data_IF_101114174181
#
_entry.id   IF_101114174181
#
_cell.length_a   1.000
_cell.length_b   1.000
_cell.length_c   1.000
_cell.angle_alpha   90.00
_cell.angle_beta   90.00
_cell.angle_gamma   90.00
#
_symmetry.space_group_name_H-M   'P 1'
#
loop_
_entity.id
_entity.type
_entity.pdbx_description
1 polymer ?
#
# COMPACT_ATOMS: atom_id res chain seq x y z
N UNK A 1 25.02 50.43 -2.63
CA UNK A 1 25.28 51.64 -2.06
C UNK A 1 24.18 52.25 -2.65
N UNK A 2 23.10 53.18 -2.32
CA UNK A 2 22.30 52.39 -0.91
C UNK A 2 20.51 52.07 -1.16
N UNK A 3 20.00 51.35 -0.98
CA UNK A 3 18.83 51.69 0.50
C UNK A 3 18.06 52.23 0.57
N UNK A 4 16.72 52.02 0.31
CA UNK A 4 15.64 52.93 0.72
C UNK A 4 14.91 52.02 2.37
N UNK A 5 15.24 53.08 3.05
CA UNK A 5 14.93 52.52 4.66
C UNK A 5 13.68 52.97 5.06
N UNK A 6 12.84 51.64 6.02
CA UNK A 6 11.66 51.99 6.77
C UNK A 6 11.69 53.52 7.22
N UNK A 7 9.91 53.97 7.38
CA UNK A 7 9.58 54.83 8.92
C UNK A 7 8.07 53.87 9.46
N UNK A 8 8.14 54.33 11.09
CA UNK A 8 7.19 53.31 12.03
C UNK A 8 6.21 54.49 12.17
N UNK A 9 5.31 53.38 13.40
CA UNK A 9 4.29 54.40 13.87
C UNK A 9 3.13 54.40 14.13
N UNK A 10 2.11 53.98 14.54
CA UNK A 10 1.71 53.72 16.19
C UNK A 10 1.08 55.29 16.27
N UNK A 11 0.42 56.06 16.91
CA UNK A 11 -1.11 55.32 17.82
C UNK A 11 -2.42 56.02 17.40
N UNK A 12 -3.30 55.96 18.41
CA UNK A 12 -3.84 55.37 18.80
C UNK A 12 -5.14 55.93 18.90
N UNK A 13 -6.60 54.96 19.30
CA UNK A 13 -8.18 55.37 19.76
C UNK A 13 -9.00 53.51 19.63
N UNK A 14 -9.68 53.67 20.80
CA UNK A 14 -10.33 52.45 20.87
C UNK A 14 -11.87 52.70 21.12
N UNK A 15 -12.93 52.08 20.86
CA UNK A 15 -14.21 52.39 21.91
C UNK A 15 -15.23 51.21 20.95
N UNK A 16 -15.90 50.23 21.76
CA UNK A 16 -17.15 49.77 21.09
C UNK A 16 -17.38 48.65 20.04
N UNK A 17 -17.83 47.72 20.96
CA UNK A 17 -18.92 47.25 21.86
C UNK A 17 -19.09 46.00 21.87
N UNK A 18 -19.16 45.20 23.19
CA UNK A 18 -19.49 44.11 23.08
C UNK A 18 -21.17 43.27 23.19
N UNK A 19 -21.72 42.79 22.03
CA UNK A 19 -23.12 42.12 21.80
C UNK A 19 -23.11 41.15 21.11
N UNK A 20 -22.35 40.37 20.61
CA UNK A 20 -22.60 38.93 19.73
C UNK A 20 -22.26 37.72 20.12
N UNK A 21 -21.60 37.74 21.17
CA UNK A 21 -21.37 36.54 21.85
C UNK A 21 -22.31 35.29 22.83
N UNK A 22 -23.27 36.20 23.22
CA UNK A 22 -23.99 35.56 23.74
C UNK A 22 -25.72 35.25 23.32
N UNK A 23 -25.80 33.96 22.83
CA UNK A 23 -27.19 34.04 21.86
C UNK A 23 -27.83 32.22 21.91
N UNK A 24 -26.73 31.35 22.26
CA UNK A 24 -27.29 30.20 21.58
C UNK A 24 -27.09 29.35 23.13
N UNK A 25 -27.45 29.49 24.60
CA UNK A 25 -27.59 28.97 25.29
C UNK A 25 -28.79 28.59 26.02
N UNK A 26 -29.02 27.58 26.16
CA UNK A 26 -30.68 27.27 26.39
C UNK A 26 -32.00 27.10 25.75
N UNK A 27 -31.71 25.74 25.62
CA UNK A 27 -33.45 24.96 25.09
C UNK A 27 -32.79 23.32 25.74
N UNK A 28 -33.33 23.35 26.68
CA UNK A 28 -33.68 21.51 26.43
C UNK A 28 -35.11 21.08 26.65
N UNK A 29 -35.57 19.85 26.09
CA UNK A 29 -36.25 19.24 26.67
C UNK A 29 -36.22 17.98 25.76
N UNK A 30 -37.09 17.06 26.75
CA UNK A 30 -36.75 15.92 26.56
C UNK A 30 -37.37 15.13 25.95
N UNK A 31 -36.01 14.12 24.84
CA UNK A 31 -36.72 12.78 23.72
C UNK A 31 -35.93 11.66 24.00
N UNK A 32 -36.78 10.80 25.15
CA UNK A 32 -36.11 9.25 25.41
C UNK A 32 -35.88 8.29 23.87
N UNK A 33 -34.32 8.82 23.56
CA UNK A 33 -34.15 8.01 22.28
C UNK A 33 -33.22 6.92 22.58
N UNK A 34 -33.56 5.77 22.50
CA UNK A 34 -32.70 4.79 22.59
C UNK A 34 -31.55 4.44 22.03
N UNK A 35 -30.00 4.14 22.89
CA UNK A 35 -28.85 4.39 22.27
C UNK A 35 -28.92 3.02 20.72
N UNK A 36 -28.12 3.69 19.63
CA UNK A 36 -27.90 3.04 18.62
C UNK A 36 -27.16 1.55 19.28
N UNK A 37 -27.70 0.48 18.81
CA UNK A 37 -26.85 -0.32 19.40
C UNK A 37 -25.71 -1.08 18.72
N UNK A 38 -24.59 -0.96 18.75
CA UNK A 38 -22.95 -0.67 18.09
C UNK A 38 -23.49 -2.20 17.06
N UNK A 39 -23.76 -1.81 16.14
CA UNK A 39 -23.81 -2.69 14.98
C UNK A 39 -22.40 -3.33 14.62
N UNK A 40 -22.66 -4.67 14.98
CA UNK A 40 -20.71 -5.04 14.69
C UNK A 40 -20.60 -4.27 13.05
N UNK A 41 -19.07 -3.67 12.83
CA UNK A 41 -19.02 -3.68 11.55
C UNK A 41 -18.54 -4.83 11.00
N UNK A 42 -19.51 -5.51 9.87
CA UNK A 42 -19.55 -6.62 9.64
C UNK A 42 -17.99 -6.31 8.95
N UNK A 43 -17.19 -7.52 8.74
CA UNK A 43 -16.13 -7.39 8.38
C UNK A 43 -16.00 -7.27 6.64
N UNK A 44 -15.80 -5.87 6.52
CA UNK A 44 -15.94 -5.55 4.73
C UNK A 44 -14.70 -6.69 4.64
N UNK A 45 -15.40 -7.69 3.56
CA UNK A 45 -14.57 -8.01 2.61
C UNK A 45 -13.49 -7.34 2.19
N UNK A 46 -12.20 -7.50 1.90
CA UNK A 46 -10.70 -6.79 1.57
C UNK A 46 -11.48 -5.99 0.14
N UNK A 47 -10.61 -5.36 -0.42
CA UNK A 47 -11.57 -4.99 -1.40
C UNK A 47 -10.82 -5.27 -2.45
N UNK A 48 -9.32 -5.56 -2.36
CA UNK A 48 -8.24 -6.53 -3.29
C UNK A 48 -7.88 -7.73 -2.64
N UNK A 49 -7.65 -8.72 -3.49
CA UNK A 49 -7.31 -10.03 -2.94
C UNK A 49 -5.56 -9.90 -3.28
N UNK A 50 -5.01 -9.32 -4.19
CA UNK A 50 -3.68 -9.26 -4.81
C UNK A 50 -2.89 -8.08 -4.53
N UNK A 51 -1.79 -7.86 -4.69
CA UNK A 51 -1.06 -6.41 -3.97
C UNK A 51 -0.11 -6.65 -5.31
N UNK A 52 0.05 -5.64 -6.41
CA UNK A 52 1.15 -6.20 -7.49
C UNK A 52 2.42 -4.49 -7.09
N UNK A 53 2.94 -4.79 -6.29
CA UNK A 53 4.21 -3.87 -6.31
C UNK A 53 5.45 -4.53 -7.13
N UNK A 54 5.85 -2.96 -7.55
CA UNK A 54 6.18 -2.72 -8.86
C UNK A 54 7.01 -1.25 -9.26
N UNK A 55 8.37 -1.55 -9.96
CA UNK A 55 9.16 -0.18 -10.51
C UNK A 55 8.05 0.40 -11.71
N UNK A 56 7.23 1.38 -11.66
CA UNK A 56 6.15 1.56 -12.62
C UNK A 56 7.23 2.09 -14.06
N UNK A 57 8.65 2.40 -14.26
CA UNK A 57 8.29 3.01 -14.94
C UNK A 57 9.75 1.90 -15.82
N UNK A 58 9.99 0.95 -14.87
CA UNK A 58 10.68 -0.73 -15.88
C UNK A 58 9.39 -1.41 -16.11
N UNK A 59 8.13 -1.46 -15.31
CA UNK A 59 7.38 -2.39 -15.38
C UNK A 59 5.95 -2.47 -15.74
N UNK A 60 5.34 -0.82 -15.77
CA UNK A 60 3.87 -0.62 -16.02
C UNK A 60 3.45 -1.10 -17.39
N UNK A 61 4.31 -1.07 -18.30
CA UNK A 61 3.66 -1.37 -19.60
C UNK A 61 4.22 -2.51 -19.89
N UNK A 62 4.60 -3.23 -19.32
CA UNK A 62 4.55 -5.13 -19.59
C UNK A 62 4.44 -6.06 -18.53
N UNK A 63 5.35 -6.84 -18.10
CA UNK A 63 5.04 -7.38 -16.98
C UNK A 63 3.83 -6.97 -15.84
N UNK A 64 3.80 -5.80 -15.25
CA UNK A 64 3.11 -5.43 -14.30
C UNK A 64 1.69 -5.64 -14.50
N UNK A 65 1.44 -4.69 -15.34
CA UNK A 65 -0.18 -5.03 -16.80
C UNK A 65 -0.75 -6.12 -17.20
N UNK A 66 0.52 -6.98 -17.83
CA UNK A 66 0.10 -8.30 -18.42
C UNK A 66 -0.25 -9.09 -17.00
N UNK A 67 0.02 -9.04 -16.07
CA UNK A 67 -0.21 -9.88 -14.83
C UNK A 67 -1.32 -9.70 -14.47
N UNK A 68 -1.57 -8.36 -14.28
CA UNK A 68 -2.75 -7.83 -13.47
C UNK A 68 -4.31 -8.13 -15.00
N UNK A 69 -4.05 -8.30 -15.45
CA UNK A 69 -4.58 -8.81 -16.93
C UNK A 69 -5.07 -9.80 -16.95
N UNK A 70 -3.98 -10.88 -16.83
CA UNK A 70 -4.17 -12.16 -16.83
C UNK A 70 -5.21 -12.73 -15.79
N UNK A 71 -4.81 -12.47 -14.54
CA UNK A 71 -5.66 -12.48 -13.29
C UNK A 71 -6.72 -11.70 -13.08
N UNK A 72 -7.21 -10.54 -13.74
CA UNK A 72 -8.25 -10.18 -13.70
C UNK A 72 -9.16 -11.08 -14.99
N UNK A 73 -8.80 -12.17 -16.02
CA UNK A 73 -9.27 -12.57 -16.78
C UNK A 73 -8.78 -13.91 -16.46
N UNK A 74 -8.71 -14.97 -15.77
CA UNK A 74 -8.14 -16.37 -15.31
C UNK A 74 -9.30 -16.33 -14.32
N UNK A 75 -9.97 -15.43 -13.20
CA UNK A 75 -10.41 -15.47 -12.36
C UNK A 75 -12.44 -14.53 -12.58
N UNK A 76 -12.49 -14.51 -14.02
CA UNK A 76 -13.41 -14.11 -14.81
C UNK A 76 -14.03 -12.63 -13.28
N UNK A 77 -12.97 -11.82 -12.95
CA UNK A 77 -13.16 -10.87 -12.22
C UNK A 77 -12.96 -10.84 -10.98
N UNK A 78 -12.81 -11.97 -10.27
CA UNK A 78 -13.67 -12.42 -8.43
C UNK A 78 -11.89 -12.70 -7.58
N UNK A 79 -11.38 -11.92 -8.56
CA UNK A 79 -9.31 -11.88 -7.97
C UNK A 79 -9.24 -10.24 -8.04
N UNK A 80 -9.45 -9.34 -7.61
CA UNK A 80 -9.36 -8.22 -7.07
C UNK A 80 -7.81 -7.53 -6.88
N UNK A 81 -6.71 -7.28 -8.23
CA UNK A 81 -5.86 -6.70 -7.78
C UNK A 81 -5.51 -5.52 -7.68
N UNK A 82 -4.79 -5.21 -7.13
CA UNK A 82 -4.18 -3.48 -6.95
C UNK A 82 -3.15 -3.58 -7.64
N UNK A 83 -2.54 -3.12 -8.56
CA UNK A 83 -1.59 -2.62 -9.46
C UNK A 83 -1.32 -1.63 -8.77
N UNK A 84 0.41 -1.32 -8.31
CA UNK A 84 0.69 0.14 -7.74
C UNK A 84 1.22 0.83 -8.86
N UNK A 85 0.18 1.58 -9.10
CA UNK A 85 0.41 2.88 -10.48
C UNK A 85 1.67 3.74 -9.63
N UNK A 86 1.56 3.89 -8.34
CA UNK A 86 2.09 4.97 -7.96
C UNK A 86 3.70 5.24 -7.87
N UNK A 87 3.67 6.08 -8.98
CA UNK A 87 4.92 7.49 -8.87
C UNK A 87 4.05 8.02 -8.25
N UNK A 88 3.52 8.64 -7.36
CA UNK A 88 2.56 9.12 -6.41
C UNK A 88 2.70 11.39 -7.57
N UNK A 89 1.39 11.66 -7.55
CA UNK A 89 1.22 12.97 -7.71
C UNK A 89 1.43 13.97 -6.52
N UNK A 90 1.55 14.78 -7.33
CA UNK A 90 1.59 16.01 -6.34
C UNK A 90 0.44 16.09 -4.82
N UNK A 91 0.61 16.06 -4.01
CA UNK A 91 -0.83 15.97 -3.25
C UNK A 91 -1.32 14.76 -2.74
N UNK A 92 -0.94 13.51 -3.08
CA UNK A 92 -0.95 12.35 -2.76
C UNK A 92 0.18 12.10 -1.24
N UNK A 93 -0.82 11.51 -0.20
CA UNK A 93 -0.39 11.23 0.87
C UNK A 93 0.51 9.78 0.94
N UNK A 94 1.90 9.46 1.01
CA UNK A 94 2.42 8.51 1.29
C UNK A 94 2.23 7.40 2.18
N UNK A 95 1.20 7.74 2.99
CA UNK A 95 1.10 6.57 4.17
C UNK A 95 -0.23 6.49 3.81
N UNK A 96 -1.16 7.05 3.37
CA UNK A 96 -2.59 7.11 3.17
C UNK A 96 -3.06 5.76 2.47
N UNK A 97 -1.71 5.76 1.14
CA UNK A 97 -1.72 5.16 0.00
C UNK A 97 -1.23 3.62 0.45
N UNK A 98 -0.46 3.56 0.98
CA UNK A 98 0.20 2.36 1.17
C UNK A 98 -0.85 1.14 2.18
N UNK A 99 -1.23 2.16 2.97
CA UNK A 99 -1.95 1.17 4.40
C UNK A 99 -3.17 0.76 3.85
N UNK A 100 -4.19 0.76 2.77
CA UNK A 100 -5.07 0.29 2.61
C UNK A 100 -5.06 -1.04 2.00
N UNK A 101 -4.25 -0.58 0.13
CA UNK A 101 -4.52 -1.91 -0.46
C UNK A 101 -3.36 -3.33 0.39
N UNK A 102 -2.20 -2.92 0.69
CA UNK A 102 -1.76 -3.69 1.58
C UNK A 102 -2.14 -4.71 2.65
N UNK A 103 -2.99 -3.89 3.73
CA UNK A 103 -3.82 -4.23 4.38
C UNK A 103 -5.01 -5.38 3.92
N UNK A 104 -5.49 -4.92 2.78
CA UNK A 104 -6.50 -5.89 2.43
C UNK A 104 -6.03 -7.03 1.71
N UNK A 105 -5.25 -6.76 0.61
CA UNK A 105 -4.64 -7.81 0.03
C UNK A 105 -4.12 -9.00 0.88
N UNK A 106 -3.79 -10.62 0.25
CA UNK A 106 -3.65 -11.92 1.11
C UNK A 106 -2.41 -11.86 0.36
N UNK A 107 -2.49 -11.72 -0.51
CA UNK A 107 -0.92 -12.14 -1.24
C UNK A 107 -0.47 -11.19 -1.91
N UNK A 108 0.82 -10.63 -1.75
CA UNK A 108 1.22 -9.77 -3.01
C UNK A 108 2.70 -10.16 -3.80
N UNK A 109 2.47 -9.65 -4.87
CA UNK A 109 3.46 -10.41 -5.93
C UNK A 109 4.76 -8.62 -5.95
N UNK A 110 5.96 -9.02 -6.14
CA UNK A 110 7.22 -7.88 -5.46
C UNK A 110 7.60 -8.03 -6.94
N UNK A 111 7.69 -7.32 -8.12
CA UNK A 111 8.36 -7.35 -9.05
C UNK A 111 9.49 -6.24 -9.29
N UNK A 112 10.77 -6.75 -8.75
CA UNK A 112 11.86 -6.77 -8.62
C UNK A 112 12.62 -6.13 -10.02
N UNK A 113 13.07 -5.18 -10.17
CA UNK A 113 13.68 -4.52 -11.53
C UNK A 113 14.75 -3.55 -11.42
N UNK A 114 15.63 -3.19 -12.46
CA UNK A 114 17.00 -2.36 -12.25
C UNK A 114 16.62 -0.79 -11.57
N UNK A 115 15.41 -0.50 -11.58
CA UNK A 115 15.41 0.92 -10.89
C UNK A 115 14.10 0.81 -9.66
N UNK A 116 14.07 -0.13 -9.06
CA UNK A 116 13.30 -0.48 -8.15
C UNK A 116 13.46 -0.12 -6.83
N UNK A 117 14.89 0.14 -6.39
CA UNK A 117 15.69 0.44 -4.88
C UNK A 117 15.02 2.29 -5.18
N UNK A 118 15.36 2.87 -6.19
CA UNK A 118 15.43 4.29 -6.67
C UNK A 118 13.78 4.20 -6.54
N UNK A 119 12.97 3.92 -5.75
CA UNK A 119 11.46 4.36 -5.25
C UNK A 119 11.43 3.91 -4.01
N UNK A 120 11.22 4.92 -3.13
CA UNK A 120 11.07 5.10 -1.81
C UNK A 120 9.84 4.21 -1.22
N UNK A 121 9.10 4.34 -2.14
CA UNK A 121 7.42 3.79 -2.77
C UNK A 121 7.66 2.19 -2.39
N UNK A 122 8.05 2.02 -3.50
CA UNK A 122 8.52 0.38 -3.84
C UNK A 122 8.89 -0.61 -2.34
N UNK A 123 9.93 0.21 -2.03
CA UNK A 123 10.31 -0.27 -0.75
C UNK A 123 9.79 -0.39 0.61
N UNK A 124 9.22 0.76 0.77
CA UNK A 124 7.88 1.38 2.42
C UNK A 124 6.99 0.20 1.84
N UNK A 125 6.21 0.11 0.74
CA UNK A 125 4.91 -1.28 0.45
C UNK A 125 5.90 -2.47 0.51
N UNK A 126 7.14 -2.83 -0.09
CA UNK A 126 7.82 -4.18 0.11
C UNK A 126 7.75 -4.54 2.09
N UNK A 127 8.64 -2.75 2.54
CA UNK A 127 8.58 -3.52 4.15
C UNK A 127 7.14 -3.85 4.76
N UNK A 128 6.07 -3.06 4.72
CA UNK A 128 4.72 -2.98 4.54
C UNK A 128 3.81 -4.27 4.47
N UNK A 129 4.44 -5.10 3.41
CA UNK A 129 3.81 -6.45 2.97
C UNK A 129 4.18 -7.17 3.86
N UNK A 130 5.42 -7.27 4.39
CA UNK A 130 6.80 -8.37 5.18
C UNK A 130 6.31 -8.14 6.43
N UNK A 131 5.82 -6.86 7.23
CA UNK A 131 5.82 -6.72 7.97
C UNK A 131 4.07 -7.17 8.30
N UNK A 132 3.29 -6.89 7.61
CA UNK A 132 2.10 -7.52 7.44
C UNK A 132 1.99 -8.90 7.12
N UNK A 133 3.29 -9.76 7.62
CA UNK A 133 3.29 -11.81 7.07
C UNK A 133 1.77 -11.43 5.87
N UNK A 134 2.11 -11.07 4.46
CA UNK A 134 1.17 -11.40 3.58
C UNK A 134 2.47 -12.29 2.91
N UNK A 135 1.50 -13.37 1.96
CA UNK A 135 2.17 -14.34 1.12
C UNK A 135 2.91 -13.50 -0.10
N UNK A 136 4.04 -13.12 -0.21
CA UNK A 136 4.67 -12.69 -0.67
C UNK A 136 5.60 -13.66 -2.47
N UNK A 137 5.23 -13.46 -3.71
CA UNK A 137 5.63 -13.93 -4.38
C UNK A 137 6.91 -12.92 -5.10
N UNK A 138 7.94 -13.06 -5.29
CA UNK A 138 8.77 -12.48 -5.84
C UNK A 138 8.84 -12.67 -6.72
N UNK A 139 9.34 -12.21 -8.03
CA UNK A 139 9.55 -11.68 -9.08
C UNK A 139 10.89 -11.07 -9.42
N UNK A 140 11.66 -11.31 -10.03
CA UNK A 140 12.61 -11.27 -10.22
C UNK A 140 13.42 -10.74 -11.68
N UNK A 141 13.29 -9.53 -12.44
CA UNK A 141 13.08 -8.97 -13.39
C UNK A 141 13.68 -8.04 -13.90
N UNK A 142 15.05 -9.00 -14.83
CA UNK A 142 16.45 -8.41 -15.58
C UNK A 142 17.19 -8.13 -14.26
N UNK A 143 17.23 -8.65 -12.68
CA UNK A 143 18.23 -8.91 -11.49
C UNK A 143 18.14 -10.22 -11.20
N UNK A 144 19.15 -10.91 -10.16
CA UNK A 144 19.35 -11.83 -9.48
C UNK A 144 18.91 -11.51 -8.17
N UNK A 145 18.62 -12.75 -7.14
CA UNK A 145 18.69 -12.57 -5.87
C UNK A 145 19.42 -12.03 -4.73
N UNK A 146 20.49 -12.22 -5.56
CA UNK A 146 21.69 -12.12 -4.66
C UNK A 146 22.10 -10.20 -4.88
N UNK A 147 21.31 -9.42 -6.02
CA UNK A 147 21.26 -7.75 -5.94
C UNK A 147 20.35 -7.58 -5.26
N UNK A 148 19.20 -8.30 -4.55
CA UNK A 148 18.41 -7.47 -3.55
C UNK A 148 19.14 -7.16 -2.14
N UNK A 149 19.64 -6.17 -2.09
CA UNK A 149 20.91 -5.52 -0.90
C UNK A 149 20.51 -3.83 -1.67
N UNK A 150 19.82 -3.44 -0.01
CA UNK A 150 19.85 -1.90 0.08
C UNK A 150 20.66 -0.89 -0.69
N UNK A 151 20.56 -0.38 -1.82
CA UNK A 151 21.94 0.97 -1.92
C UNK A 151 22.26 1.16 -1.22
N UNK A 152 23.57 1.73 -0.80
CA UNK A 152 24.63 2.55 0.12
C UNK A 152 23.76 3.89 0.08
N UNK A 153 23.57 4.62 -1.13
CA UNK A 153 23.08 5.79 -1.49
C UNK A 153 21.61 5.97 -0.72
N UNK A 154 20.78 4.90 -0.56
CA UNK A 154 19.69 5.02 0.13
C UNK A 154 20.45 4.84 1.45
N UNK A 155 20.65 3.56 2.15
CA UNK A 155 21.10 3.27 3.39
C UNK A 155 21.91 4.81 3.86
N UNK A 156 22.69 5.59 3.18
CA UNK A 156 23.13 6.78 4.14
C UNK A 156 22.39 8.01 4.38
N UNK A 157 21.24 7.64 3.01
CA UNK A 157 20.11 9.20 2.78
C UNK A 157 19.88 9.75 4.22
N UNK A 158 19.95 11.24 4.06
CA UNK A 158 19.54 11.57 5.71
C UNK A 158 17.70 11.74 5.52
N UNK A 159 17.01 11.73 4.33
CA UNK A 159 15.61 11.84 3.80
C UNK A 159 15.14 10.50 4.41
N UNK A 160 15.38 9.36 5.43
CA UNK A 160 14.86 8.44 5.91
C UNK A 160 15.03 8.07 7.28
N UNK A 161 14.12 8.10 8.22
CA UNK A 161 14.43 7.33 9.62
C UNK A 161 15.50 6.38 9.38
N UNK A 162 16.64 5.89 10.68
CA UNK A 162 17.02 4.81 10.86
C UNK A 162 15.98 3.86 10.72
N UNK A 163 15.34 4.03 11.21
CA UNK A 163 13.85 2.72 11.25
C UNK A 163 13.55 2.35 10.14
N UNK A 164 13.33 3.21 9.41
CA UNK A 164 12.97 3.04 7.47
C UNK A 164 13.74 2.15 6.88
N UNK A 165 14.94 2.58 7.01
CA UNK A 165 16.75 1.61 6.55
C UNK A 165 16.68 0.42 7.09
N UNK A 166 16.21 0.16 8.54
CA UNK A 166 16.20 -1.38 9.10
C UNK A 166 14.57 -2.01 8.48
N UNK A 167 13.94 -1.30 8.20
CA UNK A 167 12.61 -1.97 7.66
C UNK A 167 12.72 -2.61 6.17
N UNK A 168 13.66 -1.61 5.43
CA UNK A 168 13.62 -2.24 3.97
C UNK A 168 14.61 -3.06 3.71
N UNK A 169 16.00 -3.26 4.90
CA UNK A 169 16.97 -4.10 4.86
C UNK A 169 16.07 -5.61 5.15
N UNK A 170 15.60 -5.58 6.26
CA UNK A 170 14.29 -6.93 6.34
C UNK A 170 13.57 -7.08 5.43
N UNK A 171 12.95 -6.12 4.41
CA UNK A 171 12.04 -6.80 3.98
C UNK A 171 12.99 -7.62 2.28
N UNK A 172 13.96 -6.45 1.98
CA UNK A 172 14.09 -7.22 1.06
C UNK A 172 15.23 -8.34 1.52
N UNK A 173 15.85 -8.91 2.66
CA UNK A 173 16.20 -10.28 3.34
C UNK A 173 15.20 -11.52 3.04
N UNK A 174 14.02 -11.03 3.69
CA UNK A 174 12.89 -11.80 3.04
C UNK A 174 12.37 -12.07 1.94
N UNK A 175 12.18 -11.54 0.85
CA UNK A 175 12.41 -11.40 -0.32
C UNK A 175 13.61 -12.28 -1.21
N UNK A 176 14.42 -12.09 -0.73
CA UNK A 176 15.72 -12.54 -1.31
C UNK A 176 15.51 -14.02 -0.82
N UNK A 177 15.64 -14.53 0.01
CA UNK A 177 15.67 -15.76 0.59
C UNK A 177 13.75 -16.59 0.37
N UNK A 178 13.00 -15.63 0.02
CA UNK A 178 11.64 -16.35 -0.46
C UNK A 178 11.94 -16.93 -1.75
N UNK A 179 11.48 -18.06 -2.33
CA UNK A 179 10.88 -18.67 -3.56
C UNK A 179 10.16 -17.93 -4.40
N UNK A 180 11.19 -17.60 -5.93
CA UNK A 180 10.25 -16.93 -6.63
C UNK A 180 10.45 -17.17 -7.77
N UNK A 181 10.51 -16.16 -8.71
CA UNK A 181 10.15 -16.44 -10.39
C UNK A 181 11.30 -15.41 -11.38
N UNK A 182 12.55 -15.89 -11.44
CA UNK A 182 13.18 -15.67 -12.26
C UNK A 182 13.40 -14.93 -13.65
N UNK A 183 13.58 -14.25 -14.18
CA UNK A 183 13.15 -13.65 -15.78
C UNK A 183 14.66 -12.92 -15.86
N UNK A 184 15.06 -12.94 -17.34
CA UNK A 184 16.11 -12.21 -17.89
C UNK A 184 15.53 -11.77 -19.45
N UNK A 185 15.38 -10.52 -19.04
CA UNK A 185 14.72 -9.84 -20.57
C UNK A 185 15.76 -9.80 -21.59
N UNK A 186 17.08 -10.68 -21.64
CA UNK A 186 17.54 -10.52 -23.60
C UNK A 186 17.32 -11.86 -23.94
N UNK A 187 16.72 -13.40 -22.94
CA UNK A 187 16.32 -14.36 -23.81
C UNK A 187 14.96 -14.83 -22.85
N UNK A 188 14.14 -14.66 -21.97
CA UNK A 188 13.49 -15.03 -21.48
C UNK A 188 11.80 -15.22 -22.14
N UNK A 189 11.42 -15.84 -22.23
CA UNK A 189 9.89 -15.81 -22.53
C UNK A 189 8.82 -14.97 -22.09
N UNK A 190 8.54 -13.76 -22.19
CA UNK A 190 7.82 -12.42 -20.88
C UNK A 190 6.28 -13.20 -20.97
N UNK A 191 5.36 -13.79 -21.95
CA UNK A 191 4.28 -14.95 -21.55
C UNK A 191 4.44 -16.10 -20.79
N UNK A 192 5.46 -16.88 -20.50
CA UNK A 192 5.99 -17.78 -19.89
C UNK A 192 5.97 -17.31 -18.27
N UNK A 193 6.71 -15.95 -18.12
CA UNK A 193 6.63 -15.34 -17.10
C UNK A 193 5.40 -15.30 -16.16
N UNK A 194 4.54 -14.36 -17.08
CA UNK A 194 2.48 -13.82 -16.60
C UNK A 194 2.27 -15.33 -16.56
N UNK A 195 2.31 -16.27 -16.90
CA UNK A 195 1.53 -17.13 -16.93
C UNK A 195 1.60 -17.81 -15.51
N UNK A 196 2.69 -18.43 -15.33
CA UNK A 196 3.83 -18.70 -14.54
C UNK A 196 3.36 -18.40 -13.20
N UNK A 197 3.47 -16.99 -13.56
CA UNK A 197 3.35 -15.53 -12.10
C UNK A 197 1.90 -15.75 -11.69
N UNK A 198 0.85 -15.68 -12.68
CA UNK A 198 -0.85 -15.93 -12.00
C UNK A 198 -1.31 -16.72 -11.87
N UNK A 199 -0.33 -17.85 -12.56
CA UNK A 199 -1.21 -19.59 -11.85
C UNK A 199 -0.68 -19.72 -10.26
N UNK A 200 0.45 -19.52 -9.85
CA UNK A 200 1.62 -19.37 -8.71
C UNK A 200 0.66 -18.29 -7.39
N UNK A 201 -0.51 -17.35 -8.24
CA UNK A 201 -1.11 -16.27 -7.30
C UNK A 201 -2.27 -17.07 -6.88
N UNK A 202 -2.69 -17.24 -8.16
CA UNK A 202 -4.73 -18.38 -8.07
C UNK A 202 -4.55 -19.42 -7.41
N UNK A 203 -3.08 -20.22 -7.07
CA UNK A 203 -2.72 -21.50 -5.97
C UNK A 203 -2.58 -20.82 -5.08
N UNK A 204 -2.41 -19.97 -4.73
CA UNK A 204 -2.07 -19.23 -3.18
C UNK A 204 -3.41 -19.02 -2.80
N UNK A 205 -4.65 -18.13 -3.44
CA UNK A 205 -5.63 -17.65 -3.60
C UNK A 205 -6.58 -18.61 -3.07
N UNK A 206 -6.57 -19.68 -3.79
CA UNK A 206 -7.33 -21.04 -3.62
C UNK A 206 -6.97 -21.56 -2.17
N UNK A 207 -5.56 -22.17 -2.10
CA UNK A 207 -5.53 -22.51 -0.73
C UNK A 207 -6.14 -22.01 0.47
N UNK A 208 -5.82 -20.46 0.22
CA UNK A 208 -6.30 -19.44 1.49
C UNK A 208 -8.11 -19.83 1.61
N UNK A 209 -8.88 -19.63 0.16
CA UNK A 209 -10.11 -19.81 0.38
C UNK A 209 -10.82 -21.38 1.04
N UNK A 210 -9.35 -23.04 1.03
CA UNK A 210 -9.92 -24.30 1.13
C UNK A 210 -9.58 -23.97 2.55
N UNK A 211 -8.41 -22.78 3.44
CA UNK A 211 -8.33 -23.06 4.54
C UNK A 211 -9.12 -22.24 6.11
N UNK A 212 -10.21 -21.84 4.85
CA UNK A 212 -11.49 -21.27 5.72
C UNK A 212 -12.70 -21.95 6.58
N UNK A 213 -12.60 -23.16 7.20
CA UNK A 213 -13.11 -24.12 7.68
C UNK A 213 -14.43 -23.29 8.51
N UNK A 214 -15.48 -24.32 7.77
CA UNK A 214 -16.67 -23.36 8.25
C UNK A 214 -17.26 -23.36 9.09
N UNK A 215 -16.76 -22.66 10.33
CA UNK A 215 -17.22 -22.53 11.85
C UNK A 215 -18.20 -21.32 12.12
N UNK A 216 -19.49 -21.85 11.56
CA UNK A 216 -20.89 -21.16 11.57
C UNK A 216 -21.93 -22.31 11.18
N UNK A 217 -22.27 -23.18 11.09
CA UNK A 217 -23.16 -23.81 10.62
C UNK A 217 -23.60 -25.21 11.51
N UNK A 218 -23.02 -25.21 12.95
CA UNK A 218 -23.69 -26.28 13.93
C UNK A 218 -24.04 -26.01 15.45
N UNK A 219 -24.59 -24.79 15.20
CA UNK A 219 -25.23 -24.35 16.58
C UNK A 219 -26.96 -23.94 16.60
N UNK A 220 -27.66 -25.03 15.50
CA UNK A 220 -29.46 -24.97 16.00
C UNK A 220 -30.18 -25.92 15.58
N UNK A 221 -29.63 -27.15 16.05
CA UNK A 221 -30.39 -28.05 15.52
C UNK A 221 -30.23 -29.12 16.75
N UNK A 222 -30.36 -28.40 18.28
CA UNK A 222 -30.95 -29.60 19.46
C UNK A 222 -31.54 -28.43 20.47
#
# INVERSE_FOLDING_TARGET
RPVASRLNASAEAAAGNAAAAARWAGLVDDEQKTKPGRRSRGAMSPAYDVFINHRGVDTKHNVARLLYDRLEHLSGGRVRSFLDNKSMRPGDRLGESIDEGIRQCKVAVAIFSKRYFDSEFCLHELASIVESRKVLIPIFYGIKPSELILPQEVADSKAHAPRDIERFRLALQEAKYTVGLTYDPATGDLAELVYTAADAVMERIQEMGQSMPQRQMIASRL
#
